data_IF_103992314462
#
_entry.id   IF_103992314462
#
_cell.length_a   1.000
_cell.length_b   1.000
_cell.length_c   1.000
_cell.angle_alpha   90.00
_cell.angle_beta   90.00
_cell.angle_gamma   90.00
#
_symmetry.space_group_name_H-M   'P 1'
#
loop_
_entity.id
_entity.type
_entity.pdbx_description
1 polymer ?
#
# COMPACT_ATOMS: atom_id res chain seq x y z
N UNK A 1 11.35 -61.81 73.87
CA UNK A 1 11.08 -60.53 72.64
C UNK A 1 9.38 -60.95 72.53
N UNK A 2 8.41 -60.96 72.72
CA UNK A 2 6.90 -61.37 72.39
C UNK A 2 5.90 -60.02 73.07
N UNK A 3 6.64 -59.40 73.81
CA UNK A 3 5.99 -58.09 74.81
C UNK A 3 6.10 -56.91 72.94
N UNK A 4 7.43 -56.52 72.27
CA UNK A 4 7.15 -55.08 72.33
C UNK A 4 6.55 -55.37 70.55
N UNK A 5 6.17 -56.77 70.62
CA UNK A 5 4.98 -56.61 69.14
C UNK A 5 4.10 -56.21 69.83
N UNK A 6 3.31 -56.43 70.23
CA UNK A 6 2.19 -56.18 71.33
C UNK A 6 1.37 -54.93 71.16
N UNK A 7 2.69 -53.72 71.82
CA UNK A 7 2.52 -52.62 71.95
C UNK A 7 2.50 -51.63 70.48
N UNK A 8 3.26 -52.27 69.57
CA UNK A 8 3.23 -51.62 67.92
C UNK A 8 2.13 -51.93 67.83
N UNK A 9 1.42 -53.13 67.83
CA UNK A 9 0.54 -53.74 67.06
C UNK A 9 -0.65 -52.74 67.65
N UNK A 10 -0.74 -52.67 69.00
CA UNK A 10 -1.64 -51.61 69.37
C UNK A 10 -1.77 -50.22 68.93
N UNK A 11 -0.69 -49.29 68.92
CA UNK A 11 -0.45 -48.29 68.33
C UNK A 11 -0.91 -48.12 66.83
N UNK A 12 -0.20 -48.73 66.32
CA UNK A 12 -0.76 -49.15 64.57
C UNK A 12 -2.69 -48.99 64.50
N UNK A 13 -3.40 -50.07 65.28
CA UNK A 13 -4.71 -49.93 65.50
C UNK A 13 -5.24 -48.92 66.20
N UNK A 14 -4.65 -48.15 66.85
CA UNK A 14 -4.95 -46.99 67.47
C UNK A 14 -4.98 -45.69 66.54
N UNK A 15 -4.27 -46.18 65.63
CA UNK A 15 -3.86 -44.88 64.05
C UNK A 15 -4.94 -45.03 63.16
N UNK A 16 -4.86 -46.58 62.82
CA UNK A 16 -5.81 -46.95 61.58
C UNK A 16 -7.10 -46.46 62.29
N UNK A 17 -7.74 -46.88 63.47
CA UNK A 17 -8.93 -45.80 64.42
C UNK A 17 -9.02 -44.91 63.89
N UNK A 18 -8.26 -44.38 64.57
CA UNK A 18 -8.08 -42.72 64.28
C UNK A 18 -8.19 -41.98 62.48
N UNK A 19 -7.43 -42.46 61.80
CA UNK A 19 -7.79 -42.49 60.30
C UNK A 19 -8.74 -43.20 59.97
N UNK A 20 -9.73 -43.81 60.47
CA UNK A 20 -10.67 -44.31 60.02
C UNK A 20 -12.00 -43.21 60.37
N UNK A 21 -11.60 -43.27 61.74
CA UNK A 21 -12.93 -41.90 62.13
C UNK A 21 -12.51 -40.87 61.48
N UNK A 22 -11.32 -40.56 61.33
CA UNK A 22 -11.04 -38.66 60.22
C UNK A 22 -11.70 -39.33 59.34
N UNK A 23 -11.75 -40.53 58.23
CA UNK A 23 -12.05 -40.38 57.49
C UNK A 23 -13.76 -40.42 56.73
N UNK A 24 -14.63 -40.89 57.87
CA UNK A 24 -16.01 -41.23 58.56
C UNK A 24 -16.39 -39.88 58.88
N UNK A 25 -15.19 -38.87 58.98
CA UNK A 25 -15.86 -37.83 59.59
C UNK A 25 -15.86 -36.61 58.59
N UNK A 26 -14.74 -37.46 57.71
CA UNK A 26 -14.87 -36.25 56.11
C UNK A 26 -15.84 -36.60 55.15
N UNK A 27 -15.74 -37.98 55.26
CA UNK A 27 -17.22 -38.46 54.63
C UNK A 27 -18.74 -38.11 54.88
N UNK A 28 -18.90 -37.80 56.24
CA UNK A 28 -20.04 -36.97 56.80
C UNK A 28 -20.40 -35.61 56.44
N UNK A 29 -18.94 -34.72 57.33
CA UNK A 29 -18.93 -33.92 56.69
C UNK A 29 -19.34 -33.49 55.27
N UNK A 30 -18.68 -34.06 54.26
CA UNK A 30 -18.69 -33.78 52.73
C UNK A 30 -20.06 -33.95 52.35
N UNK A 31 -21.38 -34.95 52.91
CA UNK A 31 -21.78 -35.53 52.65
C UNK A 31 -23.46 -34.63 53.16
N UNK A 32 -22.90 -34.00 54.35
CA UNK A 32 -23.66 -32.67 55.18
C UNK A 32 -23.88 -31.42 54.43
N UNK A 33 -22.49 -31.06 53.70
CA UNK A 33 -22.21 -29.81 52.86
C UNK A 33 -22.91 -29.87 51.60
N UNK A 34 -23.38 -31.23 51.11
CA UNK A 34 -23.89 -31.49 49.68
C UNK A 34 -25.59 -31.83 49.64
N UNK A 35 -25.92 -31.90 50.93
CA UNK A 35 -27.26 -31.53 51.24
C UNK A 35 -28.11 -30.36 50.85
N UNK A 36 -27.43 -29.33 50.91
CA UNK A 36 -27.73 -27.93 51.00
C UNK A 36 -28.00 -27.50 49.23
N UNK A 37 -29.08 -27.16 49.48
CA UNK A 37 -29.90 -26.69 48.08
C UNK A 37 -29.07 -25.19 47.73
N UNK A 38 -28.29 -24.97 48.45
CA UNK A 38 -27.39 -22.85 48.18
C UNK A 38 -26.40 -23.70 48.10
N UNK A 39 -25.69 -22.48 47.25
CA UNK A 39 -24.62 -22.31 46.46
C UNK A 39 -23.88 -21.88 47.86
N UNK A 40 -22.71 -22.24 47.82
CA UNK A 40 -21.29 -22.24 49.29
C UNK A 40 -21.25 -19.95 49.50
N UNK A 41 -20.98 -20.17 50.62
CA UNK A 41 -21.22 -18.93 50.72
C UNK A 41 -19.54 -18.25 50.22
N UNK A 42 -19.72 -16.81 50.11
CA UNK A 42 -18.35 -15.86 49.14
C UNK A 42 -18.37 -16.88 47.89
N UNK A 43 -18.91 -17.31 47.32
CA UNK A 43 -19.02 -17.28 45.84
C UNK A 43 -19.71 -16.22 45.10
N UNK A 44 -19.05 -15.82 43.99
CA UNK A 44 -19.93 -14.69 42.96
C UNK A 44 -19.44 -15.43 41.54
N UNK A 45 -20.23 -14.51 40.96
CA UNK A 45 -20.38 -14.30 39.35
C UNK A 45 -19.90 -13.26 39.10
N UNK A 46 -18.74 -13.15 38.87
CA UNK A 46 -17.99 -11.64 38.52
C UNK A 46 -18.13 -10.99 39.78
N UNK A 47 -18.58 -9.54 39.67
CA UNK A 47 -18.51 -8.43 40.97
C UNK A 47 -20.15 -9.37 41.47
N UNK A 48 -20.87 -10.28 41.02
CA UNK A 48 -22.00 -10.27 41.82
C UNK A 48 -21.80 -11.73 43.09
N UNK A 49 -22.00 -11.07 43.98
CA UNK A 49 -22.32 -12.31 45.20
C UNK A 49 -23.39 -12.86 44.91
N UNK A 50 -24.11 -14.49 45.00
CA UNK A 50 -24.91 -15.49 44.96
C UNK A 50 -24.10 -16.35 46.04
N UNK A 51 -23.38 -16.48 46.80
CA UNK A 51 -23.04 -17.24 48.00
C UNK A 51 -24.55 -17.18 48.75
N UNK A 52 -24.86 -18.22 49.42
CA UNK A 52 -26.05 -18.57 50.35
C UNK A 52 -27.47 -18.83 49.54
N UNK A 53 -27.66 -18.41 47.73
CA UNK A 53 -28.46 -18.45 47.09
C UNK A 53 -29.51 -19.83 46.57
N UNK A 54 -30.21 -20.01 46.36
CA UNK A 54 -30.48 -21.34 45.63
C UNK A 54 -29.71 -20.40 43.86
N UNK A 55 -29.83 -22.06 43.17
CA UNK A 55 -29.42 -21.73 41.94
C UNK A 55 -30.54 -20.93 41.42
N UNK A 56 -31.83 -21.29 41.52
CA UNK A 56 -32.68 -20.19 40.94
C UNK A 56 -32.91 -18.98 41.25
N UNK A 57 -32.75 -18.68 42.55
CA UNK A 57 -32.40 -17.59 42.83
C UNK A 57 -30.98 -16.51 42.35
N UNK A 58 -30.24 -17.32 42.27
CA UNK A 58 -28.49 -17.02 41.82
C UNK A 58 -29.03 -16.22 40.30
N UNK A 59 -29.92 -17.41 39.48
CA UNK A 59 -30.42 -17.11 37.79
C UNK A 59 -31.26 -15.69 38.35
N UNK A 60 -32.16 -15.61 38.99
CA UNK A 60 -32.99 -14.50 39.29
C UNK A 60 -31.97 -13.37 39.59
N UNK A 61 -31.07 -13.21 40.35
CA UNK A 61 -30.33 -12.37 40.83
C UNK A 61 -29.16 -11.54 39.27
N UNK A 62 -28.50 -12.76 38.93
CA UNK A 62 -27.83 -12.46 37.95
C UNK A 62 -28.65 -12.03 36.58
N UNK A 63 -29.78 -12.00 36.25
CA UNK A 63 -30.81 -11.23 35.39
C UNK A 63 -30.90 -10.18 35.38
N UNK A 64 -31.54 -10.05 36.92
CA UNK A 64 -31.83 -8.48 37.00
C UNK A 64 -30.69 -7.75 37.73
N UNK A 65 -29.98 -7.97 37.69
CA UNK A 65 -28.06 -7.03 37.55
C UNK A 65 -27.65 -6.92 36.48
N UNK A 66 -27.92 -7.65 35.68
CA UNK A 66 -27.54 -7.63 34.20
C UNK A 66 -28.32 -6.72 33.14
N UNK A 67 -29.66 -6.86 33.90
CA UNK A 67 -30.95 -6.14 32.96
C UNK A 67 -30.42 -4.77 33.61
N UNK A 68 -30.10 -4.58 34.67
CA UNK A 68 -30.22 -2.84 35.52
C UNK A 68 -29.16 -2.22 34.61
N UNK A 69 -28.32 -3.00 35.07
CA UNK A 69 -26.79 -2.15 34.35
C UNK A 69 -26.74 -2.79 32.48
N UNK A 70 -26.87 -2.73 32.12
CA UNK A 70 -27.57 -3.15 30.99
C UNK A 70 -28.48 -1.92 30.01
N UNK A 71 -29.36 -1.76 30.99
CA UNK A 71 -30.32 -0.86 30.75
C UNK A 71 -29.52 0.76 30.77
N UNK A 72 -28.78 1.11 31.53
CA UNK A 72 -27.88 2.46 31.31
C UNK A 72 -26.59 2.22 30.21
N UNK A 73 -27.50 3.73 30.09
CA UNK A 73 -25.84 3.59 28.70
C UNK A 73 -25.01 4.88 29.45
N UNK A 74 -23.55 5.08 29.16
CA UNK A 74 -23.00 4.12 27.97
C UNK A 74 -22.83 3.08 28.69
N UNK A 75 -22.89 1.73 27.75
CA UNK A 75 -22.46 0.51 28.40
C UNK A 75 -20.92 0.16 27.68
N UNK A 76 -20.52 0.36 26.62
CA UNK A 76 -19.38 0.61 25.85
C UNK A 76 -18.80 1.95 25.74
N UNK A 77 -18.18 2.76 25.90
CA UNK A 77 -17.85 4.08 25.54
C UNK A 77 -16.37 4.26 24.91
N UNK A 78 -16.44 3.75 23.43
CA UNK A 78 -15.61 3.77 22.41
C UNK A 78 -14.60 5.57 22.45
N UNK A 79 -13.01 5.11 22.90
CA UNK A 79 -12.65 6.53 22.84
C UNK A 79 -11.42 7.17 21.71
N UNK A 80 -10.88 7.82 20.96
CA UNK A 80 -10.01 8.24 20.06
C UNK A 80 -10.15 9.79 20.01
N UNK A 81 -8.55 10.15 21.29
CA UNK A 81 -8.98 11.44 21.50
C UNK A 81 -10.03 12.14 21.90
N UNK A 82 -10.49 13.08 21.79
CA UNK A 82 -11.21 14.07 21.96
C UNK A 82 -13.07 13.40 21.80
N UNK A 83 -12.77 11.97 20.84
CA UNK A 83 -14.27 11.91 19.88
C UNK A 83 -14.52 10.80 21.13
N UNK A 84 -15.79 10.36 21.35
CA UNK A 84 -16.50 9.49 21.92
C UNK A 84 -17.63 8.57 21.11
N UNK A 85 -17.67 7.50 20.99
CA UNK A 85 -18.92 6.44 20.62
C UNK A 85 -19.74 5.78 21.24
N UNK A 86 -20.90 5.61 21.67
CA UNK A 86 -21.51 5.44 22.62
C UNK A 86 -22.00 3.75 22.04
N UNK A 87 -22.14 2.77 22.31
CA UNK A 87 -22.41 1.35 22.06
C UNK A 87 -22.87 0.85 23.19
N UNK A 88 -24.18 0.62 23.27
CA UNK A 88 -25.58 0.07 23.99
C UNK A 88 -25.09 -1.58 24.10
N UNK A 89 -25.38 -2.08 25.13
CA UNK A 89 -25.89 -3.61 25.40
C UNK A 89 -26.32 -3.86 23.95
N UNK A 90 -27.47 -3.82 23.26
CA UNK A 90 -28.57 -4.00 22.32
C UNK A 90 -28.20 -3.56 20.61
N UNK A 91 -27.01 -2.83 20.79
CA UNK A 91 -26.29 -2.43 19.76
C UNK A 91 -25.77 -4.31 19.25
N UNK A 92 -25.00 -4.67 20.32
CA UNK A 92 -24.34 -5.88 19.99
C UNK A 92 -25.16 -7.41 20.18
N UNK A 93 -26.41 -7.23 20.67
CA UNK A 93 -27.01 -8.08 20.93
C UNK A 93 -26.72 -9.20 22.16
N UNK A 94 -25.78 -8.17 22.85
CA UNK A 94 -25.19 -9.24 24.76
C UNK A 94 -26.13 -9.27 25.34
N UNK A 95 -26.16 -10.74 25.47
CA UNK A 95 -27.03 -11.59 25.96
C UNK A 95 -26.28 -12.36 27.56
N UNK A 96 -26.90 -12.83 28.38
CA UNK A 96 -26.06 -13.84 29.70
C UNK A 96 -26.97 -15.35 29.27
N UNK A 97 -26.15 -16.35 29.80
CA UNK A 97 -26.79 -17.49 30.24
C UNK A 97 -26.88 -17.69 31.74
N UNK A 98 -27.47 -16.77 32.31
CA UNK A 98 -27.79 -16.55 33.95
C UNK A 98 -27.87 -18.37 34.69
N UNK A 99 -28.46 -18.77 33.77
CA UNK A 99 -28.93 -20.64 34.41
C UNK A 99 -27.53 -20.93 34.38
N UNK A 100 -26.84 -21.29 33.42
CA UNK A 100 -25.91 -21.73 33.33
C UNK A 100 -24.60 -20.98 34.31
N UNK A 101 -24.46 -19.77 34.42
CA UNK A 101 -23.84 -19.17 35.56
C UNK A 101 -24.27 -19.68 36.83
N UNK A 102 -25.46 -20.09 37.10
CA UNK A 102 -25.76 -19.93 38.42
C UNK A 102 -25.58 -21.63 38.96
N UNK A 103 -25.95 -22.37 37.57
CA UNK A 103 -25.34 -24.00 37.90
C UNK A 103 -24.14 -24.29 38.17
N UNK A 104 -23.08 -23.38 37.39
CA UNK A 104 -21.65 -23.29 38.04
C UNK A 104 -21.44 -22.87 39.16
N UNK A 105 -22.16 -21.62 39.75
CA UNK A 105 -21.69 -21.06 41.02
C UNK A 105 -22.72 -22.39 41.81
N UNK A 106 -23.18 -22.93 41.89
CA UNK A 106 -23.90 -24.46 42.64
C UNK A 106 -23.26 -25.32 42.60
N UNK A 107 -22.41 -25.72 41.57
CA UNK A 107 -21.05 -26.83 41.17
C UNK A 107 -19.66 -26.41 41.96
N UNK A 108 -19.38 -25.33 42.24
CA UNK A 108 -18.27 -25.14 43.18
C UNK A 108 -18.25 -25.68 44.53
N UNK A 109 -17.38 -26.27 44.71
CA UNK A 109 -17.27 -27.60 46.00
C UNK A 109 -18.35 -28.86 45.90
N UNK A 110 -18.84 -28.42 44.46
CA UNK A 110 -19.26 -30.18 44.25
C UNK A 110 -19.03 -30.99 43.58
N UNK A 111 -18.36 -30.61 42.36
CA UNK A 111 -17.66 -31.61 41.55
C UNK A 111 -16.43 -31.99 41.87
N UNK A 112 -15.73 -33.10 41.35
CA UNK A 112 -14.22 -33.72 41.15
C UNK A 112 -14.15 -34.69 42.72
N UNK A 113 -13.31 -34.72 42.98
CA UNK A 113 -12.77 -35.62 44.11
C UNK A 113 -12.91 -35.02 45.89
N UNK A 114 -13.44 -35.85 46.44
CA UNK A 114 -13.64 -35.25 47.99
C UNK A 114 -12.31 -33.96 47.96
N UNK A 115 -10.91 -34.28 47.99
CA UNK A 115 -10.25 -33.27 48.24
C UNK A 115 -10.64 -32.00 47.84
N UNK A 116 -10.55 -32.03 46.45
CA UNK A 116 -11.13 -30.71 45.57
C UNK A 116 -12.20 -30.49 46.25
N UNK A 117 -13.33 -31.16 46.28
CA UNK A 117 -14.60 -30.54 46.83
C UNK A 117 -14.36 -29.65 48.31
N UNK A 118 -13.03 -30.56 49.13
CA UNK A 118 -13.08 -30.10 50.43
C UNK A 118 -12.31 -28.03 50.53
N UNK A 119 -11.36 -28.53 49.43
CA UNK A 119 -10.54 -27.51 48.90
C UNK A 119 -11.30 -26.40 48.40
N UNK A 120 -12.05 -26.28 47.72
CA UNK A 120 -12.85 -25.54 47.17
C UNK A 120 -14.08 -24.75 47.74
N UNK A 121 -14.32 -25.65 49.02
CA UNK A 121 -15.24 -24.93 49.53
C UNK A 121 -14.71 -24.06 50.85
N UNK A 122 -13.25 -24.94 51.00
CA UNK A 122 -12.18 -23.77 51.93
C UNK A 122 -12.09 -22.54 51.27
N UNK A 123 -11.51 -22.74 49.93
CA UNK A 123 -11.45 -21.18 49.25
C UNK A 123 -12.89 -20.32 49.57
N UNK A 124 -13.90 -20.85 49.01
CA UNK A 124 -15.40 -19.90 48.66
C UNK A 124 -15.53 -19.27 50.40
N UNK A 125 -15.22 -20.17 51.15
CA UNK A 125 -15.81 -19.39 52.21
C UNK A 125 -15.07 -18.22 53.03
N UNK A 126 -13.61 -18.96 52.68
CA UNK A 126 -13.14 -17.80 53.35
C UNK A 126 -11.81 -17.00 52.47
N UNK A 127 -11.92 -17.21 51.73
CA UNK A 127 -10.90 -16.35 50.62
C UNK A 127 -12.05 -15.65 49.29
N UNK A 128 -13.06 -16.42 49.59
CA UNK A 128 -14.18 -15.64 48.34
C UNK A 128 -13.72 -16.96 46.67
N UNK A 129 -14.52 -16.89 46.33
CA UNK A 129 -14.57 -17.99 44.78
C UNK A 129 -15.10 -17.09 43.66
N UNK A 130 -14.64 -16.56 42.58
CA UNK A 130 -14.96 -16.01 42.16
C UNK A 130 -15.41 -16.47 40.46
N UNK A 131 -16.34 -16.73 40.07
CA UNK A 131 -16.62 -17.44 38.40
C UNK A 131 -16.88 -16.25 37.62
N UNK A 132 -16.16 -16.54 36.16
CA UNK A 132 -16.00 -15.60 35.21
C UNK A 132 -17.63 -15.98 34.51
N UNK A 133 -17.91 -13.66 34.20
CA UNK A 133 -19.89 -13.42 34.36
C UNK A 133 -20.40 -14.17 32.69
N UNK A 134 -18.87 -14.20 31.75
CA UNK A 134 -19.15 -14.92 30.54
C UNK A 134 -20.24 -14.48 30.20
N UNK A 135 -19.99 -13.85 29.20
CA UNK A 135 -21.22 -12.53 28.30
C UNK A 135 -21.07 -13.44 26.62
N UNK A 136 -22.22 -13.46 25.45
CA UNK A 136 -22.53 -13.83 24.70
C UNK A 136 -22.86 -12.47 24.17
N UNK A 137 -22.38 -12.35 23.17
CA UNK A 137 -22.87 -10.97 21.93
C UNK A 137 -22.38 -11.85 20.59
N UNK A 138 -23.13 -10.22 19.60
CA UNK A 138 -23.25 -10.93 18.42
C UNK A 138 -21.63 -10.15 17.63
N UNK A 139 -20.58 -10.44 17.66
CA UNK A 139 -19.55 -10.71 16.85
C UNK A 139 -18.93 -9.44 15.62
N UNK A 140 -20.14 -9.79 14.55
CA UNK A 140 -20.74 -8.99 13.44
C UNK A 140 -20.71 -7.55 13.88
N UNK A 141 -21.65 -7.90 15.12
CA UNK A 141 -22.63 -6.36 14.98
C UNK A 141 -21.47 -5.87 16.02
N UNK A 142 -20.92 -5.91 16.28
CA UNK A 142 -19.65 -5.02 17.10
C UNK A 142 -18.19 -4.87 15.89
N UNK A 143 -18.04 -5.85 15.23
CA UNK A 143 -17.39 -5.62 14.36
C UNK A 143 -18.02 -4.12 13.08
N UNK A 144 -18.81 -4.37 12.99
CA UNK A 144 -19.76 -3.20 12.42
C UNK A 144 -19.93 -1.96 12.88
N UNK A 145 -19.89 -1.90 13.76
CA UNK A 145 -20.13 -0.28 14.68
C UNK A 145 -18.41 -0.26 14.81
N UNK A 146 -17.02 -0.75 15.01
CA UNK A 146 -15.91 -0.75 15.00
C UNK A 146 -15.50 -0.17 13.33
N UNK A 147 -15.89 -0.69 12.86
CA UNK A 147 -15.91 -0.55 11.06
C UNK A 147 -16.33 1.04 10.88
N UNK A 148 -18.10 0.87 11.46
CA UNK A 148 -18.36 2.85 11.19
C UNK A 148 -17.57 3.57 11.62
N UNK A 149 -17.07 3.34 13.21
CA UNK A 149 -16.09 4.45 13.91
C UNK A 149 -14.38 3.91 12.91
N UNK A 150 -14.43 3.46 12.67
CA UNK A 150 -13.00 3.57 11.74
C UNK A 150 -13.36 4.64 10.61
N UNK A 151 -14.10 4.36 9.88
CA UNK A 151 -14.87 4.99 8.62
C UNK A 151 -14.46 6.65 8.95
N UNK A 152 -14.61 6.87 10.44
CA UNK A 152 -15.01 8.42 11.23
C UNK A 152 -13.28 8.45 11.29
N UNK A 153 -12.34 7.83 11.55
CA UNK A 153 -11.33 8.16 12.14
C UNK A 153 -10.33 7.94 10.94
N UNK A 154 -10.34 7.15 10.16
CA UNK A 154 -9.50 6.81 8.69
C UNK A 154 -9.06 8.10 8.12
N UNK A 155 -8.05 8.05 7.62
CA UNK A 155 -7.91 9.00 6.57
C UNK A 155 -6.42 8.55 6.20
N UNK A 156 -6.31 8.54 4.36
CA UNK A 156 -5.43 8.11 4.02
C UNK A 156 -4.19 9.38 3.89
N UNK A 157 -2.65 9.33 3.85
CA UNK A 157 -1.77 10.14 4.43
C UNK A 157 -2.11 10.75 2.79
N UNK A 158 -1.53 12.04 2.99
CA UNK A 158 -0.98 12.25 1.73
C UNK A 158 0.46 13.25 1.98
N UNK A 159 1.28 12.72 0.71
CA UNK A 159 2.90 13.22 0.61
C UNK A 159 2.81 14.54 0.59
N UNK A 160 3.70 15.65 1.16
CA UNK A 160 4.01 16.78 1.07
C UNK A 160 4.55 16.88 -0.66
N UNK A 161 4.26 18.29 -0.95
CA UNK A 161 4.50 18.65 -2.24
C UNK A 161 5.04 19.92 -2.34
N UNK A 162 5.89 20.15 -3.97
CA UNK A 162 5.73 21.75 -4.19
C UNK A 162 4.69 21.91 -5.02
N UNK A 163 4.42 23.54 -4.79
CA UNK A 163 3.35 24.25 -5.22
C UNK A 163 4.40 25.27 -5.94
N UNK A 164 4.36 25.58 -7.68
CA UNK A 164 4.69 26.81 -8.24
C UNK A 164 3.87 28.39 -7.95
N UNK A 165 4.16 29.11 -7.64
CA UNK A 165 3.27 29.97 -7.31
C UNK A 165 4.18 31.11 -8.50
N UNK A 166 3.23 31.67 -8.94
CA UNK A 166 3.77 32.32 -10.75
C UNK A 166 4.98 31.76 -10.89
N UNK A 167 6.22 32.06 -11.40
CA UNK A 167 6.72 31.84 -12.26
C UNK A 167 8.46 31.35 -11.77
N UNK A 168 8.29 31.64 -10.20
CA UNK A 168 9.37 31.53 -9.41
C UNK A 168 9.24 30.76 -8.12
N UNK A 169 8.52 31.26 -7.50
CA UNK A 169 7.89 30.69 -6.00
C UNK A 169 7.54 29.75 -5.56
N UNK A 170 8.61 28.97 -4.85
CA UNK A 170 7.53 27.43 -4.46
C UNK A 170 7.38 27.45 -2.97
N UNK A 171 5.74 27.25 -2.83
CA UNK A 171 5.26 26.81 -1.19
C UNK A 171 5.47 25.15 -1.41
N UNK A 172 5.95 24.93 -0.57
CA UNK A 172 6.05 23.47 -0.05
C UNK A 172 4.48 23.36 0.71
N UNK A 173 3.55 22.61 0.23
CA UNK A 173 2.41 21.98 1.34
C UNK A 173 2.61 21.12 1.82
N UNK A 174 2.55 21.08 3.53
CA UNK A 174 2.98 20.22 4.55
C UNK A 174 2.13 18.68 4.05
N UNK A 175 2.76 17.65 4.15
CA UNK A 175 2.26 16.21 4.53
C UNK A 175 0.54 16.57 5.40
N UNK A 176 -0.25 15.43 5.22
CA UNK A 176 -1.07 15.32 6.04
C UNK A 176 -0.22 13.16 6.62
N UNK A 177 -0.58 13.31 7.62
CA UNK A 177 -0.21 12.13 8.12
C UNK A 177 -1.66 11.19 8.19
N UNK A 178 -1.62 9.91 7.57
CA UNK A 178 -2.48 8.96 7.66
C UNK A 178 -3.01 8.79 9.22
N UNK A 179 -4.39 7.78 9.16
CA UNK A 179 -4.74 7.31 10.39
C UNK A 179 -5.40 5.72 9.67
N UNK A 180 -5.45 4.64 10.45
CA UNK A 180 -5.78 3.78 10.76
C UNK A 180 -6.13 2.96 11.73
N UNK A 181 -7.68 2.74 11.70
CA UNK A 181 -8.12 2.17 13.00
C UNK A 181 -7.56 0.86 12.69
N UNK A 182 -6.84 0.20 14.16
CA UNK A 182 -6.56 -1.66 14.21
C UNK A 182 -7.84 -2.12 14.27
N UNK A 183 -8.83 -2.33 13.82
CA UNK A 183 -10.17 -3.15 13.59
C UNK A 183 -9.90 -4.09 14.63
N UNK A 184 -8.83 -5.35 14.29
CA UNK A 184 -8.79 -6.27 14.86
C UNK A 184 -8.06 -6.30 16.68
N UNK A 185 -7.13 -5.39 16.69
CA UNK A 185 -6.42 -4.94 17.94
C UNK A 185 -7.43 -4.49 19.48
N UNK A 186 -8.80 -3.61 18.16
CA UNK A 186 -9.84 -2.51 18.66
C UNK A 186 -10.63 -3.80 19.39
N UNK A 187 -11.27 -4.83 18.49
CA UNK A 187 -11.73 -6.02 18.97
C UNK A 187 -11.38 -7.17 20.38
N UNK A 188 -10.39 -7.22 19.92
CA UNK A 188 -9.10 -8.13 20.74
C UNK A 188 -9.39 -7.38 22.51
N UNK A 189 -9.22 -6.10 22.42
CA UNK A 189 -9.38 -5.01 23.89
C UNK A 189 -11.47 -5.30 24.36
N UNK A 190 -12.09 -5.21 23.09
CA UNK A 190 -12.73 -5.10 23.90
C UNK A 190 -14.17 -6.63 24.18
N UNK A 191 -13.25 -7.36 23.07
CA UNK A 191 -13.27 -8.92 24.04
C UNK A 191 -12.67 -9.13 25.46
N UNK A 192 -11.69 -8.85 25.66
CA UNK A 192 -10.98 -9.55 26.64
C UNK A 192 -11.30 -8.50 27.44
N UNK A 193 -12.26 -7.16 27.69
CA UNK A 193 -12.94 -6.34 28.69
C UNK A 193 -14.28 -6.84 29.39
N UNK A 194 -14.63 -7.49 27.85
CA UNK A 194 -16.46 -7.82 28.31
C UNK A 194 -16.56 -8.85 29.27
N UNK A 195 -15.71 -9.86 29.59
CA UNK A 195 -15.51 -10.73 30.23
C UNK A 195 -15.29 -10.88 31.97
N UNK A 196 -14.74 -9.23 31.84
CA UNK A 196 -14.47 -9.17 33.22
C UNK A 196 -15.25 -8.17 33.86
N UNK A 197 -15.81 -7.03 32.49
CA UNK A 197 -16.67 -5.74 33.21
C UNK A 197 -17.76 -5.70 32.11
N UNK A 198 -19.20 -5.61 32.79
CA UNK A 198 -20.18 -4.41 32.03
C UNK A 198 -20.25 -3.76 31.70
N UNK A 199 -19.40 -2.17 32.33
CA UNK A 199 -19.17 -1.27 31.98
C UNK A 199 -18.00 -0.64 31.63
N UNK A 200 -17.13 -0.36 30.63
CA UNK A 200 -16.00 0.59 30.29
C UNK A 200 -15.61 1.59 29.02
N UNK A 201 -14.63 1.86 29.36
CA UNK A 201 -14.00 2.86 28.27
C UNK A 201 -13.18 2.10 27.49
N UNK A 202 -13.47 1.84 26.40
CA UNK A 202 -12.56 1.07 24.92
C UNK A 202 -11.67 1.90 24.52
N UNK A 203 -10.80 1.91 24.62
CA UNK A 203 -9.49 2.72 23.89
C UNK A 203 -9.79 2.06 21.88
N UNK A 204 -9.97 3.13 21.33
CA UNK A 204 -10.01 3.01 19.62
C UNK A 204 -8.51 2.74 19.34
N UNK A 205 -7.60 1.57 19.22
CA UNK A 205 -6.74 1.61 18.57
C UNK A 205 -6.05 1.98 16.95
N UNK A 206 -5.33 3.30 16.95
CA UNK A 206 -5.53 3.87 15.84
C UNK A 206 -3.30 3.56 15.26
N UNK A 207 -3.32 3.56 14.26
CA UNK A 207 -1.93 3.35 13.43
C UNK A 207 -2.03 5.26 12.82
N UNK A 208 -0.76 5.19 13.12
CA UNK A 208 -0.51 6.42 12.48
C UNK A 208 0.38 6.11 11.34
N UNK A 209 -0.12 6.20 9.80
CA UNK A 209 0.78 6.20 8.62
C UNK A 209 1.15 7.48 8.11
N UNK A 210 2.71 7.69 7.78
CA UNK A 210 3.42 8.76 7.86
C UNK A 210 3.55 8.36 6.56
N UNK A 211 2.84 9.92 5.54
CA UNK A 211 3.49 9.76 3.80
C UNK A 211 4.87 9.27 3.47
N UNK A 212 5.12 8.82 2.43
CA UNK A 212 6.46 8.46 1.87
C UNK A 212 7.34 9.80 1.79
N UNK A 213 6.77 10.50 1.20
CA UNK A 213 7.44 12.02 1.24
C UNK A 213 6.98 13.20 2.25
N UNK A 214 7.84 13.73 2.76
CA UNK A 214 7.28 14.69 4.07
C UNK A 214 8.03 16.26 3.81
N UNK A 215 7.42 17.02 4.46
CA UNK A 215 8.05 18.40 4.20
C UNK A 215 9.46 18.50 4.80
N UNK A 216 10.23 17.87 5.23
CA UNK A 216 11.60 17.73 5.51
C UNK A 216 12.74 17.11 4.57
N UNK A 217 11.89 16.57 3.73
CA UNK A 217 12.31 15.78 2.37
C UNK A 217 12.99 17.51 1.05
N UNK A 218 11.68 18.03 1.50
CA UNK A 218 12.04 19.36 0.23
C UNK A 218 12.00 20.42 0.96
N UNK A 219 12.68 20.72 2.29
CA UNK A 219 13.37 21.95 3.05
C UNK A 219 14.56 22.26 2.02
N UNK A 220 15.19 21.97 1.40
CA UNK A 220 16.67 22.27 0.41
C UNK A 220 16.33 22.17 -0.99
N UNK A 221 15.26 22.50 -1.26
CA UNK A 221 14.51 23.14 -2.59
C UNK A 221 14.47 24.12 -2.62
N UNK A 222 14.98 25.18 -3.38
CA UNK A 222 14.76 26.72 -3.97
C UNK A 222 14.29 26.91 -4.99
N UNK A 223 14.37 26.31 -5.73
CA UNK A 223 14.09 26.42 -7.46
C UNK A 223 14.30 25.49 -8.41
N UNK A 224 13.21 25.98 -9.38
CA UNK A 224 13.82 25.22 -10.93
C UNK A 224 15.58 25.09 -10.87
N UNK A 225 15.93 23.65 -11.12
CA UNK A 225 17.34 23.54 -11.62
C UNK A 225 17.01 23.56 -13.27
N UNK A 226 16.28 22.91 -14.10
CA UNK A 226 16.23 22.43 -15.01
C UNK A 226 14.52 22.65 -15.41
N UNK A 227 14.00 22.93 -16.85
CA UNK A 227 13.26 22.51 -17.77
C UNK A 227 13.10 21.84 -18.65
N UNK A 228 12.48 21.49 -19.17
CA UNK A 228 12.18 20.98 -20.63
C UNK A 228 10.79 20.82 -21.21
N UNK A 229 10.40 21.43 -22.43
CA UNK A 229 9.05 20.87 -22.51
C UNK A 229 8.95 20.89 -24.66
N UNK A 230 8.20 19.55 -24.85
CA UNK A 230 7.57 19.38 -26.08
C UNK A 230 6.36 19.32 -26.24
N UNK A 231 6.33 19.55 -27.55
CA UNK A 231 4.83 19.60 -28.21
C UNK A 231 3.99 18.74 -28.71
N UNK A 232 3.04 18.68 -28.73
CA UNK A 232 2.28 17.50 -29.21
C UNK A 232 1.10 17.71 -30.32
N UNK A 233 0.41 16.92 -31.04
CA UNK A 233 -1.19 17.61 -31.85
C UNK A 233 -1.87 16.91 -30.81
N UNK A 234 -2.99 18.08 -29.98
CA UNK A 234 -4.14 17.81 -29.74
C UNK A 234 -5.39 17.13 -29.96
N UNK A 235 -5.25 16.66 -31.40
CA UNK A 235 -6.27 16.72 -32.31
C UNK A 235 -5.91 14.98 -32.51
N UNK A 236 -4.93 14.75 -32.17
CA UNK A 236 -4.84 12.90 -32.00
C UNK A 236 -5.23 12.53 -30.18
N UNK A 237 -6.56 12.35 -30.35
CA UNK A 237 -7.20 12.35 -28.92
C UNK A 237 -6.40 11.26 -28.10
N UNK A 238 -6.18 9.87 -28.68
CA UNK A 238 -6.05 9.19 -27.76
C UNK A 238 -4.56 8.73 -27.43
N UNK A 239 -3.50 9.15 -28.30
CA UNK A 239 -2.57 9.68 -28.02
C UNK A 239 -2.18 10.84 -26.72
N UNK A 240 -3.13 11.81 -27.13
CA UNK A 240 -2.87 13.00 -26.07
C UNK A 240 -3.29 12.36 -24.48
N UNK A 241 -4.45 11.55 -24.43
CA UNK A 241 -5.08 10.95 -22.97
C UNK A 241 -3.93 10.06 -22.80
N UNK A 242 -2.62 9.21 -23.59
CA UNK A 242 -1.60 8.48 -23.22
C UNK A 242 -0.58 9.17 -22.51
N UNK A 243 -0.55 10.10 -22.90
CA UNK A 243 0.72 11.97 -22.51
C UNK A 243 0.11 11.92 -21.16
N UNK A 244 -1.07 12.20 -21.22
CA UNK A 244 -1.84 13.05 -19.89
C UNK A 244 -1.38 12.07 -18.67
N UNK A 245 -1.70 10.86 -19.00
CA UNK A 245 -2.06 9.01 -18.24
C UNK A 245 -0.67 9.12 -17.37
N UNK A 246 0.66 9.71 -18.77
CA UNK A 246 2.20 8.71 -18.12
C UNK A 246 2.72 10.03 -17.55
N UNK A 247 2.30 11.44 -18.00
CA UNK A 247 3.05 12.57 -17.26
C UNK A 247 2.24 12.43 -15.92
N UNK A 248 0.92 12.21 -15.69
CA UNK A 248 0.71 12.31 -14.24
C UNK A 248 0.99 11.11 -13.20
N UNK A 249 1.25 10.24 -13.94
CA UNK A 249 2.21 9.19 -13.85
C UNK A 249 3.44 9.47 -12.27
N UNK A 250 4.41 10.44 -13.50
CA UNK A 250 5.73 10.99 -13.23
C UNK A 250 5.40 12.39 -12.06
N UNK A 251 4.64 12.80 -12.17
CA UNK A 251 4.42 14.08 -11.32
C UNK A 251 4.75 13.75 -9.68
N UNK A 252 5.09 14.68 -9.47
CA UNK A 252 5.10 14.58 -7.89
C UNK A 252 6.35 13.93 -7.42
N UNK A 253 7.04 13.33 -8.61
CA UNK A 253 8.39 12.22 -7.64
C UNK A 253 9.54 12.78 -7.29
N UNK A 254 10.01 12.29 -6.00
CA UNK A 254 11.01 12.67 -4.86
C UNK A 254 11.79 11.93 -5.48
N UNK A 255 13.47 12.17 -5.62
CA UNK A 255 14.16 11.54 -5.79
C UNK A 255 15.38 11.77 -4.25
N UNK A 256 15.54 11.22 -3.71
CA UNK A 256 16.50 11.03 -2.59
C UNK A 256 18.16 11.58 -3.21
N UNK A 257 18.59 11.80 -2.57
CA UNK A 257 20.53 11.97 -2.97
C UNK A 257 20.92 10.32 -3.33
N UNK A 258 21.34 9.51 -4.26
CA UNK A 258 21.54 8.53 -4.59
C UNK A 258 20.61 7.71 -5.40
N UNK A 259 19.21 7.97 -5.50
CA UNK A 259 18.20 7.34 -5.31
C UNK A 259 18.46 7.06 -6.68
N UNK A 260 17.73 6.03 -7.92
CA UNK A 260 17.70 5.78 -9.30
C UNK A 260 16.53 5.61 -9.35
N UNK A 261 15.75 6.82 -10.30
CA UNK A 261 14.65 6.97 -11.20
C UNK A 261 14.70 5.76 -11.75
N UNK A 262 13.65 4.77 -12.37
CA UNK A 262 12.96 3.32 -13.24
C UNK A 262 11.48 4.43 -14.03
N UNK A 263 11.40 4.76 -15.27
CA UNK A 263 10.48 5.18 -15.81
C UNK A 263 9.45 4.28 -16.23
N UNK A 264 9.89 3.28 -16.10
CA UNK A 264 8.41 1.82 -16.43
C UNK A 264 7.74 1.72 -14.90
N UNK A 265 9.20 1.80 -13.86
CA UNK A 265 8.55 1.23 -12.51
C UNK A 265 7.71 2.52 -11.91
N UNK A 266 7.60 3.62 -12.25
CA UNK A 266 7.03 4.77 -11.91
C UNK A 266 5.37 4.75 -12.96
N UNK A 267 5.75 4.50 -13.81
CA UNK A 267 4.60 4.59 -15.09
C UNK A 267 3.72 3.56 -14.59
N UNK A 268 4.38 2.30 -14.50
CA UNK A 268 3.67 1.07 -15.09
C UNK A 268 3.11 0.24 -16.10
N UNK A 269 2.71 -0.82 -16.73
CA UNK A 269 2.54 -1.31 -17.46
C UNK A 269 1.32 -0.57 -18.57
N UNK A 270 1.49 -0.34 -19.99
CA UNK A 270 0.35 0.50 -20.60
C UNK A 270 -0.54 -0.01 -21.32
N UNK A 271 -1.66 -0.62 -20.62
CA UNK A 271 -2.46 -1.77 -21.00
C UNK A 271 -3.84 -0.51 -20.64
N UNK A 272 -4.84 -1.19 -21.46
CA UNK A 272 -6.58 -0.84 -21.66
C UNK A 272 -6.94 -0.20 -20.06
N UNK A 273 -6.90 -1.56 -19.09
CA UNK A 273 -7.30 -1.52 -18.13
C UNK A 273 -6.96 -0.42 -17.07
N UNK A 274 -5.87 0.23 -17.56
CA UNK A 274 -4.88 1.26 -16.94
C UNK A 274 -5.58 2.24 -17.38
N UNK A 275 -5.91 2.69 -18.03
CA UNK A 275 -7.05 3.95 -18.72
C UNK A 275 -5.95 3.95 -20.58
N UNK A 276 -5.29 3.66 -20.84
CA UNK A 276 -4.20 3.72 -21.81
C UNK A 276 -5.11 3.43 -23.17
N UNK A 277 -4.67 4.14 -24.49
CA UNK A 277 -5.45 3.65 -25.61
C UNK A 277 -4.77 3.25 -26.47
N UNK A 278 -5.26 2.68 -27.63
CA UNK A 278 -4.65 2.52 -28.82
C UNK A 278 -4.35 4.06 -29.62
N UNK A 279 -3.03 4.15 -30.05
CA UNK A 279 -2.61 5.36 -30.53
C UNK A 279 -1.13 4.62 -31.74
N UNK A 280 -1.02 5.05 -32.68
CA UNK A 280 0.58 5.18 -33.64
C UNK A 280 1.20 4.59 -32.50
N UNK A 281 2.02 3.43 -32.60
CA UNK A 281 3.77 3.60 -32.31
C UNK A 281 4.44 2.54 -33.19
N UNK A 282 5.63 3.19 -33.10
CA UNK A 282 6.86 2.87 -33.83
C UNK A 282 7.12 1.22 -33.42
N UNK A 283 6.81 0.31 -34.49
CA UNK A 283 7.22 -1.65 -34.17
C UNK A 283 8.58 -1.71 -34.73
N UNK A 284 9.55 -2.27 -34.86
CA UNK A 284 10.48 -2.38 -35.77
C UNK A 284 10.16 -1.99 -36.79
N UNK A 285 10.34 -0.19 -36.75
CA UNK A 285 10.83 0.77 -37.55
C UNK A 285 8.93 1.14 -38.45
N UNK A 286 7.86 0.05 -38.57
CA UNK A 286 6.57 0.10 -38.81
C UNK A 286 6.08 1.14 -37.89
N UNK A 287 5.13 2.22 -38.66
CA UNK A 287 3.72 2.49 -37.47
C UNK A 287 2.60 1.51 -37.21
N UNK A 288 2.46 1.07 -36.01
CA UNK A 288 1.18 0.00 -35.89
C UNK A 288 0.30 0.63 -34.64
N UNK A 289 -0.92 0.30 -34.95
CA UNK A 289 -1.24 1.12 -33.24
C UNK A 289 -1.24 0.03 -32.59
N UNK A 290 -0.68 0.94 -31.12
CA UNK A 290 -0.51 -0.21 -30.03
C UNK A 290 -0.95 0.73 -28.47
N UNK A 291 -1.01 -0.23 -27.83
CA UNK A 291 -1.73 0.81 -26.72
C UNK A 291 -0.07 1.78 -25.70
N UNK A 292 -0.68 3.00 -25.78
CA UNK A 292 0.20 3.87 -24.87
C UNK A 292 0.95 4.65 -25.90
N UNK A 293 0.63 4.43 -27.15
CA UNK A 293 1.12 5.91 -28.10
C UNK A 293 1.54 6.82 -27.81
N UNK A 294 2.68 7.28 -27.30
CA UNK A 294 2.79 8.85 -27.06
C UNK A 294 3.97 9.07 -26.03
N UNK A 295 3.94 8.20 -24.97
CA UNK A 295 4.13 7.76 -24.03
C UNK A 295 6.09 8.14 -23.82
N UNK A 296 6.62 7.34 -24.63
CA UNK A 296 8.14 7.75 -25.10
C UNK A 296 8.17 9.46 -25.50
N UNK A 297 7.20 10.03 -25.34
CA UNK A 297 7.59 11.52 -25.45
C UNK A 297 7.48 12.08 -24.19
N UNK A 298 6.72 11.33 -22.99
CA UNK A 298 7.21 11.68 -21.88
C UNK A 298 8.58 11.65 -21.38
N UNK A 299 9.04 9.95 -21.32
CA UNK A 299 10.04 9.70 -21.69
C UNK A 299 11.33 10.22 -21.82
N UNK A 300 11.16 11.09 -23.15
CA UNK A 300 12.33 11.94 -23.74
C UNK A 300 11.99 13.31 -23.24
N UNK A 301 10.59 13.84 -22.91
CA UNK A 301 10.86 15.39 -22.57
C UNK A 301 11.48 15.32 -20.84
N UNK A 302 11.57 14.31 -19.94
CA UNK A 302 12.45 14.01 -18.58
C UNK A 302 14.04 13.94 -19.04
N UNK A 303 14.15 13.09 -19.98
CA UNK A 303 15.36 12.65 -20.25
C UNK A 303 16.14 14.17 -20.50
N UNK A 304 15.10 14.79 -21.24
CA UNK A 304 16.29 16.15 -21.75
C UNK A 304 16.09 17.15 -20.58
N UNK A 305 15.08 16.78 -19.35
CA UNK A 305 15.07 17.55 -18.60
C UNK A 305 16.44 17.57 -17.47
N UNK A 306 16.29 16.38 -17.06
CA UNK A 306 17.34 15.29 -16.64
C UNK A 306 19.12 15.77 -17.23
N UNK A 307 18.86 15.81 -18.30
CA UNK A 307 20.19 15.85 -18.67
C UNK A 307 20.89 17.47 -18.60
N UNK A 308 19.68 18.51 -18.42
CA UNK A 308 19.93 19.84 -18.27
C UNK A 308 19.89 20.27 -16.59
N UNK A 309 19.47 19.16 -15.92
CA UNK A 309 19.57 19.30 -14.30
C UNK A 309 21.00 18.41 -14.28
N UNK A 310 21.87 18.23 -15.22
CA UNK A 310 23.30 17.76 -15.13
C UNK A 310 23.19 16.71 -13.94
N UNK A 311 21.92 15.46 -14.58
CA UNK A 311 21.79 14.19 -13.79
C UNK A 311 22.81 12.91 -14.40
N UNK A 312 23.01 11.77 -13.78
CA UNK A 312 23.63 10.63 -14.14
C UNK A 312 22.76 10.20 -15.04
N UNK A 313 22.45 9.68 -16.06
CA UNK A 313 22.31 8.81 -17.01
C UNK A 313 22.43 7.28 -16.74
N UNK A 314 21.74 6.43 -16.34
CA UNK A 314 21.90 4.84 -15.90
C UNK A 314 21.63 3.90 -17.26
N UNK A 315 20.07 4.43 -18.14
CA UNK A 315 20.02 3.64 -19.18
C UNK A 315 19.00 4.32 -20.15
N UNK A 316 19.61 4.59 -21.30
CA UNK A 316 18.64 4.81 -22.18
C UNK A 316 19.39 4.60 -23.19
N UNK A 317 18.23 3.99 -24.25
CA UNK A 317 17.99 3.27 -25.18
C UNK A 317 17.58 4.79 -26.76
N UNK A 318 17.79 4.90 -27.86
CA UNK A 318 17.26 6.14 -28.77
C UNK A 318 16.33 4.84 -29.69
N UNK A 319 15.45 5.80 -30.44
CA UNK A 319 14.10 5.32 -31.11
C UNK A 319 14.83 4.55 -32.28
N UNK A 320 14.62 3.41 -33.01
CA UNK A 320 15.06 3.18 -34.29
C UNK A 320 14.38 4.26 -35.71
N UNK A 321 13.65 5.29 -35.19
CA UNK A 321 13.37 6.17 -36.08
C UNK A 321 13.95 7.63 -35.22
N UNK A 322 13.92 8.74 -35.80
CA UNK A 322 13.97 10.07 -35.34
C UNK A 322 12.17 10.65 -34.88
N UNK A 323 12.46 11.03 -33.28
CA UNK A 323 11.32 11.45 -33.24
C UNK A 323 11.22 12.55 -33.92
N UNK A 324 10.08 13.35 -34.04
CA UNK A 324 10.08 14.72 -34.42
C UNK A 324 9.42 15.63 -33.75
N UNK A 325 9.42 14.87 -31.97
CA UNK A 325 9.63 15.99 -31.06
C UNK A 325 10.69 16.64 -30.02
N UNK A 326 11.84 16.07 -30.33
CA UNK A 326 13.18 16.04 -29.63
C UNK A 326 14.26 16.54 -30.69
N UNK A 327 15.12 16.50 -30.72
CA UNK A 327 16.55 16.89 -31.79
C UNK A 327 16.84 15.25 -31.69
N UNK A 328 17.96 14.62 -32.85
CA UNK A 328 18.68 13.81 -33.01
C UNK A 328 19.19 13.69 -31.76
N UNK A 329 19.46 12.29 -30.91
CA UNK A 329 20.35 12.22 -29.81
C UNK A 329 19.44 12.69 -28.78
N UNK A 330 18.38 13.12 -28.38
CA UNK A 330 18.05 13.72 -27.61
C UNK A 330 16.62 13.33 -27.08
N UNK A 331 16.61 11.34 -27.91
CA UNK A 331 15.13 10.88 -27.14
C UNK A 331 15.37 9.90 -26.31
N UNK A 332 14.68 9.47 -25.50
CA UNK A 332 14.45 8.04 -24.73
C UNK A 332 13.53 6.75 -24.96
N UNK A 333 13.37 5.93 -25.65
CA UNK A 333 12.55 4.90 -26.06
C UNK A 333 12.44 4.33 -24.83
N UNK A 334 11.10 3.62 -24.36
CA UNK A 334 10.65 3.07 -23.63
C UNK A 334 9.85 1.85 -23.84
N UNK A 335 10.05 0.44 -23.40
CA UNK A 335 9.11 -0.36 -24.35
C UNK A 335 8.81 -1.39 -22.63
N UNK A 336 7.34 -2.19 -22.52
CA UNK A 336 7.05 -3.05 -21.60
C UNK A 336 7.82 -4.33 -21.17
N UNK A 337 8.70 -4.19 -19.99
CA UNK A 337 9.45 -5.29 -19.66
C UNK A 337 10.92 -5.32 -20.48
N UNK A 338 11.54 -4.30 -21.34
CA UNK A 338 12.33 -4.58 -22.49
C UNK A 338 13.49 -3.31 -22.32
N UNK A 339 12.68 -2.12 -22.67
CA UNK A 339 13.64 -0.87 -22.77
C UNK A 339 13.00 0.15 -21.54
N UNK A 340 14.26 0.72 -20.77
CA UNK A 340 13.94 1.81 -19.45
C UNK A 340 14.61 2.57 -20.11
N UNK A 341 14.23 4.07 -19.12
CA UNK A 341 14.80 5.21 -18.86
C UNK A 341 15.28 5.07 -17.71
N UNK A 342 16.38 4.82 -16.94
CA UNK A 342 16.93 5.45 -15.38
C UNK A 342 18.20 6.01 -15.05
N UNK A 343 17.77 6.92 -14.76
CA UNK A 343 18.40 7.99 -14.28
C UNK A 343 19.08 7.98 -12.85
N UNK A 344 20.15 8.65 -12.41
CA UNK A 344 20.75 8.52 -10.69
C UNK A 344 20.32 10.15 -10.31
N UNK A 345 19.90 10.59 -9.16
CA UNK A 345 20.03 11.85 -8.37
C UNK A 345 21.72 12.10 -7.91
N UNK A 346 22.65 12.20 -8.73
CA UNK A 346 23.51 12.12 -8.62
C UNK A 346 23.86 13.76 -7.44
N UNK A 347 23.13 14.42 -7.38
CA UNK A 347 23.24 15.56 -6.55
C UNK A 347 23.74 15.34 -5.03
N UNK A 348 24.00 15.97 -4.32
CA UNK A 348 24.20 16.16 -2.85
C UNK A 348 22.54 16.52 -2.34
N UNK A 349 21.64 16.54 -2.68
CA UNK A 349 20.59 17.24 -2.40
C UNK A 349 19.03 16.56 -2.96
N UNK A 350 18.19 16.48 -2.46
CA UNK A 350 17.22 15.39 -2.99
C UNK A 350 16.85 16.61 -4.05
N UNK A 351 15.80 16.06 -5.24
CA UNK A 351 15.36 16.77 -6.21
C UNK A 351 13.73 16.15 -6.42
N UNK A 352 13.03 16.74 -6.72
CA UNK A 352 11.72 16.67 -6.89
C UNK A 352 11.20 17.28 -8.22
N UNK A 353 10.46 15.88 -8.72
CA UNK A 353 10.35 15.83 -10.47
C UNK A 353 8.81 16.66 -10.53
N UNK A 354 8.37 17.48 -11.40
CA UNK A 354 6.87 17.68 -11.61
C UNK A 354 6.86 17.81 -13.42
N UNK A 355 5.53 17.08 -13.87
CA UNK A 355 4.97 17.28 -15.07
C UNK A 355 3.58 17.54 -15.22
N UNK A 356 3.45 18.48 -16.12
CA UNK A 356 1.97 18.91 -16.77
C UNK A 356 1.91 18.77 -18.09
N UNK A 357 1.03 19.35 -18.02
CA UNK A 357 0.26 19.52 -19.91
C UNK A 357 -0.32 20.63 -19.74
N UNK A 358 0.14 21.36 -20.43
CA UNK A 358 -0.50 23.03 -20.49
C UNK A 358 -0.85 23.52 -21.91
N UNK A 359 -2.05 23.34 -22.58
CA UNK A 359 -2.62 22.79 -23.98
C UNK A 359 -1.95 21.74 -24.33
N UNK A 360 -1.31 21.99 -25.50
CA UNK A 360 -0.81 20.92 -26.31
C UNK A 360 0.84 20.76 -25.56
N UNK A 361 1.21 21.71 -24.80
CA UNK A 361 2.68 21.10 -24.59
C UNK A 361 2.94 20.09 -23.06
N UNK A 362 3.71 19.57 -23.15
CA UNK A 362 3.94 18.65 -22.24
C UNK A 362 5.39 18.88 -21.55
N UNK A 363 5.23 20.12 -20.01
CA UNK A 363 6.71 20.56 -19.31
C UNK A 363 7.43 19.48 -18.31
N UNK A 364 8.13 19.40 -18.17
CA UNK A 364 8.57 18.31 -16.83
C UNK A 364 9.76 19.40 -16.19
N UNK A 365 9.67 19.89 -14.85
CA UNK A 365 10.47 20.30 -14.17
C UNK A 365 11.49 19.72 -13.00
N UNK A 366 12.36 19.91 -13.18
CA UNK A 366 13.43 19.45 -12.45
C UNK A 366 13.54 20.24 -11.16
N UNK A 367 13.15 20.58 -9.91
CA UNK A 367 13.33 21.44 -8.72
C UNK A 367 14.67 20.37 -8.03
N UNK A 368 15.57 21.49 -7.21
CA UNK A 368 16.35 21.22 -6.76
C UNK A 368 17.13 22.57 -5.89
N UNK A 369 18.20 22.68 -5.30
CA UNK A 369 19.00 23.61 -4.74
C UNK A 369 19.67 24.27 -5.71
N UNK A 370 19.42 25.71 -6.15
CA UNK A 370 20.32 26.43 -6.92
C UNK A 370 21.61 26.78 -6.61
N UNK A 371 22.63 26.10 -7.35
CA UNK A 371 23.76 26.88 -6.49
C UNK A 371 23.97 28.35 -7.40
N UNK A 372 24.89 28.66 -6.45
CA UNK A 372 25.23 30.28 -7.03
C UNK A 372 26.11 29.91 -8.14
N UNK A 373 26.31 30.59 -9.08
CA UNK A 373 27.34 30.49 -10.32
C UNK A 373 26.96 28.94 -11.37
N UNK A 374 26.35 27.97 -10.94
CA UNK A 374 25.53 27.06 -11.63
C UNK A 374 25.94 27.48 -13.53
N UNK A 375 26.80 26.42 -13.38
CA UNK A 375 27.49 26.15 -15.31
C UNK A 375 25.60 25.93 -16.58
N UNK A 376 26.18 26.63 -16.62
CA UNK A 376 24.57 26.99 -18.27
C UNK A 376 25.10 25.72 -18.81
N UNK A 377 24.10 24.56 -18.92
CA UNK A 377 24.20 23.02 -19.66
C UNK A 377 23.62 23.12 -21.06
N UNK A 378 24.07 22.62 -21.68
CA UNK A 378 23.80 22.23 -23.34
C UNK A 378 23.87 21.10 -23.38
N UNK A 379 22.54 20.41 -24.28
CA UNK A 379 23.07 19.75 -25.11
C UNK A 379 23.19 19.74 -26.69
N UNK A 380 24.66 19.21 -27.38
CA UNK A 380 25.17 19.45 -28.18
C UNK A 380 24.99 18.21 -28.91
N UNK A 381 24.71 18.22 -30.71
CA UNK A 381 24.70 17.18 -31.71
C UNK A 381 26.05 17.09 -32.32
N UNK A 382 27.01 16.22 -32.19
CA UNK A 382 28.11 16.49 -33.10
C UNK A 382 28.26 14.96 -33.89
N UNK A 383 29.13 15.39 -34.75
CA UNK A 383 29.48 13.92 -35.94
C UNK A 383 28.25 13.49 -36.47
N UNK A 384 27.14 14.70 -36.49
CA UNK A 384 26.24 14.49 -37.78
C UNK A 384 26.52 13.62 -38.93
N UNK A 385 26.53 12.41 -39.41
CA UNK A 385 26.68 12.25 -40.70
C UNK A 385 25.01 11.31 -40.89
N UNK A 386 24.85 11.90 -42.54
CA UNK A 386 23.34 11.42 -42.94
C UNK A 386 24.19 9.93 -43.33
N UNK A 387 22.95 8.78 -43.77
CA UNK A 387 23.55 7.61 -44.33
C UNK A 387 21.63 7.57 -45.58
N UNK A 388 22.30 7.90 -46.93
CA UNK A 388 21.24 7.44 -47.93
C UNK A 388 20.67 6.71 -47.80
N UNK A 389 19.11 6.16 -48.29
CA UNK A 389 19.16 5.02 -48.68
C UNK A 389 19.37 4.02 -49.57
N UNK A 390 19.30 2.97 -49.52
CA UNK A 390 19.38 2.72 -51.40
C UNK A 390 17.96 2.01 -51.96
N UNK A 391 18.11 2.51 -53.33
CA UNK A 391 16.95 1.57 -54.15
C UNK A 391 16.80 0.46 -54.41
N UNK A 392 15.85 -0.23 -54.93
CA UNK A 392 15.80 -1.50 -54.65
C UNK A 392 14.64 -1.56 -55.36
N UNK A 393 15.00 -2.43 -56.94
CA UNK A 393 14.13 -2.38 -58.10
C UNK A 393 13.24 -3.27 -58.24
N UNK A 394 11.93 -3.52 -58.27
CA UNK A 394 11.15 -4.56 -58.63
C UNK A 394 10.47 -4.87 -59.45
N UNK A 395 10.53 -6.15 -60.13
CA UNK A 395 9.93 -6.24 -61.39
C UNK A 395 8.70 -6.12 -61.09
N UNK A 396 7.55 -5.80 -61.82
CA UNK A 396 5.91 -5.76 -61.74
C UNK A 396 5.32 -6.50 -63.07
N UNK A 397 4.82 -7.54 -63.28
CA UNK A 397 4.50 -8.01 -64.31
C UNK A 397 3.05 -7.15 -64.75
N UNK A 398 2.09 -6.87 -63.69
CA UNK A 398 0.82 -5.84 -64.06
C UNK A 398 0.99 -4.66 -64.69
N UNK A 399 2.30 -4.20 -64.34
CA UNK A 399 2.55 -2.77 -64.77
C UNK A 399 3.60 -2.78 -66.35
N UNK A 400 3.02 -1.76 -67.22
CA UNK A 400 3.41 -1.60 -68.80
C UNK A 400 4.71 -1.49 -68.78
N UNK A 401 5.50 -2.34 -69.12
CA UNK A 401 6.80 -2.21 -69.70
C UNK A 401 7.83 -0.85 -69.87
N UNK A 402 8.42 -0.77 -69.02
CA UNK A 402 8.83 0.63 -68.98
C UNK A 402 8.65 2.07 -67.65
N UNK A 403 7.01 1.05 -67.37
CA UNK A 403 6.64 2.30 -66.39
C UNK A 403 6.82 2.29 -65.31
N UNK A 404 7.37 3.46 -64.31
CA UNK A 404 7.90 3.08 -62.90
C UNK A 404 6.26 3.73 -61.94
N UNK A 405 6.63 2.65 -61.02
CA UNK A 405 5.63 3.14 -59.62
C UNK A 405 6.60 3.28 -58.33
N UNK A 406 6.83 4.66 -57.73
CA UNK A 406 7.83 4.52 -56.26
C UNK A 406 6.60 4.16 -55.53
N UNK A 407 7.17 2.30 -54.76
CA UNK A 407 5.97 1.92 -54.10
C UNK A 407 6.14 2.84 -52.35
N UNK A 408 7.57 2.78 -52.28
CA UNK A 408 8.35 3.39 -50.84
C UNK A 408 9.33 4.68 -51.45
N UNK A 409 8.90 5.50 -50.42
CA UNK A 409 9.68 7.03 -51.37
C UNK A 409 11.36 6.68 -50.77
N UNK A 410 11.41 5.66 -49.94
CA UNK A 410 12.90 5.88 -49.17
C UNK A 410 12.73 6.74 -48.00
N UNK A 411 13.47 6.71 -46.92
CA UNK A 411 13.68 8.12 -45.48
C UNK A 411 15.60 7.90 -45.31
N UNK A 412 16.06 9.06 -44.73
CA UNK A 412 17.75 9.34 -44.61
C UNK A 412 17.54 8.54 -43.41
N UNK A 413 18.77 7.82 -42.95
CA UNK A 413 19.71 7.34 -41.52
C UNK A 413 20.20 8.83 -40.95
N UNK A 414 20.89 8.40 -40.05
CA UNK A 414 21.54 9.36 -39.33
C UNK A 414 22.39 8.62 -38.46
N UNK A 415 23.91 8.81 -37.87
CA UNK A 415 24.42 8.34 -37.38
C UNK A 415 24.66 9.90 -36.32
N UNK A 416 25.04 10.20 -35.07
CA UNK A 416 24.91 11.49 -34.45
C UNK A 416 25.39 10.80 -32.86
N UNK A 417 26.58 11.99 -32.66
CA UNK A 417 27.14 12.03 -31.23
C UNK A 417 26.65 12.87 -30.51
N UNK A 418 26.38 12.79 -29.07
CA UNK A 418 25.65 13.46 -28.58
C UNK A 418 26.61 13.79 -27.11
N UNK A 419 26.90 15.24 -26.78
CA UNK A 419 27.61 15.65 -25.73
C UNK A 419 27.04 16.51 -24.63
N UNK A 420 26.68 16.32 -23.49
CA UNK A 420 26.63 17.23 -22.13
C UNK A 420 27.74 18.52 -21.99
N UNK A 421 27.30 19.86 -22.87
CA UNK A 421 28.17 20.85 -22.59
C UNK A 421 27.73 22.03 -21.09
N UNK A 422 29.06 21.71 -20.28
CA UNK A 422 28.77 22.91 -19.35
C UNK A 422 29.06 23.63 -19.64
N UNK A 423 29.13 24.89 -19.37
CA UNK A 423 29.80 26.57 -19.07
C UNK A 423 29.44 27.59 -18.40
N UNK A 424 30.86 28.23 -18.37
CA UNK A 424 30.53 29.18 -16.96
C UNK A 424 31.40 30.44 -17.40
N UNK A 425 30.37 31.61 -17.05
CA UNK A 425 30.18 32.55 -17.75
C UNK A 425 30.78 32.66 -19.39
N UNK A 426 29.88 31.87 -19.91
CA UNK A 426 30.07 31.89 -21.71
C UNK A 426 31.25 31.24 -22.24
N UNK A 427 32.24 30.76 -21.29
CA UNK A 427 33.47 29.22 -21.29
C UNK A 427 33.05 27.98 -20.76
N UNK A 428 33.49 26.86 -21.94
CA UNK A 428 33.00 25.88 -21.67
C UNK A 428 34.17 25.59 -20.57
N UNK A 429 34.26 24.58 -19.80
CA UNK A 429 34.65 23.96 -18.66
C UNK A 429 34.10 22.40 -18.59
N UNK A 430 33.44 22.49 -19.13
CA UNK A 430 33.46 20.44 -19.02
C UNK A 430 32.66 20.13 -20.54
N UNK A 431 32.62 18.55 -21.25
CA UNK A 431 32.21 18.59 -22.04
C UNK A 431 32.21 17.08 -21.86
N UNK A 432 31.31 16.30 -21.66
CA UNK A 432 31.07 14.56 -21.46
C UNK A 432 30.10 14.00 -22.82
N UNK A 433 30.77 13.14 -22.88
CA UNK A 433 30.06 12.42 -24.27
C UNK A 433 29.29 11.22 -23.63
N UNK A 434 27.94 11.35 -24.54
CA UNK A 434 26.66 10.97 -23.72
C UNK A 434 26.36 9.75 -24.40
N UNK A 435 26.64 9.33 -25.59
CA UNK A 435 26.58 7.85 -26.62
C UNK A 435 26.22 8.92 -27.89
N UNK A 436 25.74 7.59 -28.94
CA UNK A 436 26.06 7.43 -29.82
C UNK A 436 25.01 6.87 -30.56
N UNK A 437 24.09 7.54 -31.34
CA UNK A 437 22.92 7.19 -31.98
C UNK A 437 22.72 6.66 -33.09
N UNK A 438 22.48 5.32 -34.01
CA UNK A 438 22.38 5.20 -35.46
C UNK A 438 20.92 5.22 -35.61
N UNK A 439 20.17 5.86 -36.91
CA UNK A 439 18.79 5.64 -36.92
C UNK A 439 19.59 5.10 -38.73
N UNK A 440 18.76 4.16 -38.97
CA UNK A 440 19.36 3.20 -39.73
C UNK A 440 17.87 3.68 -41.26
N UNK A 441 18.27 3.85 -42.37
CA UNK A 441 17.61 4.38 -43.62
C UNK A 441 16.38 3.63 -43.52
N UNK A 442 15.10 4.03 -44.47
CA UNK A 442 14.54 3.14 -44.85
C UNK A 442 14.95 3.19 -46.69
N UNK A 443 15.04 2.17 -47.11
CA UNK A 443 15.44 2.08 -48.23
C UNK A 443 14.40 2.58 -49.29
N UNK A 444 14.37 2.70 -50.63
CA UNK A 444 13.28 3.04 -51.59
C UNK A 444 13.14 2.01 -52.60
N UNK A 445 11.77 1.45 -52.69
CA UNK A 445 11.26 0.29 -53.68
C UNK A 445 11.00 1.13 -54.75
N UNK A 446 11.38 0.50 -55.86
CA UNK A 446 10.70 1.42 -57.14
C UNK A 446 10.00 0.01 -57.87
N UNK A 447 8.75 0.30 -58.38
CA UNK A 447 8.38 -0.83 -59.06
C UNK A 447 8.76 -0.41 -60.78
N UNK A 448 9.00 -1.52 -61.27
CA UNK A 448 9.28 -1.20 -62.99
C UNK A 448 8.47 -2.33 -63.72
N UNK A 449 7.24 -1.90 -64.58
CA UNK A 449 6.43 -2.72 -65.31
C UNK A 449 7.41 -3.29 -66.30
N UNK A 450 6.95 -4.65 -66.18
CA UNK A 450 7.61 -5.76 -67.23
C UNK A 450 6.19 -6.51 -68.33
N UNK A 451 5.42 -5.84 -68.30
CA UNK A 451 4.28 -6.50 -68.67
C UNK A 451 4.74 -5.81 -70.21
N UNK A 452 5.09 -6.64 -70.98
CA UNK A 452 5.32 -6.70 -72.71
C UNK A 452 3.98 -6.26 -73.15
N UNK A 453 3.30 -5.15 -74.32
CA UNK A 453 2.14 -5.23 -74.55
C UNK A 453 2.07 -6.47 -75.93
N UNK A 454 0.60 -6.99 -75.80
CA UNK A 454 0.24 -7.98 -77.37
C UNK A 454 0.89 -7.46 -78.09
N UNK A 455 1.78 -8.34 -78.93
CA UNK A 455 1.92 -7.94 -80.11
C UNK A 455 0.87 -7.56 -81.32
N UNK A 456 0.71 -6.69 -81.97
CA UNK A 456 -0.38 -6.04 -82.83
C UNK A 456 -0.13 -6.47 -84.01
N UNK A 457 -0.96 -8.01 -84.19
CA UNK A 457 -0.77 -8.19 -85.82
C UNK A 457 -0.79 -7.86 -86.60
N UNK A 458 0.61 -8.02 -87.66
CA UNK A 458 1.58 -6.75 -88.54
C UNK A 458 0.13 -7.20 -89.66
N UNK A 459 -0.43 -5.71 -90.03
CA UNK A 459 -1.46 -5.50 -91.57
C UNK A 459 -0.33 -5.38 -92.49
#
# INVERSE_FOLDING_TARGET
>A
MQTVTSRKTKIILFLIIIILFSAVSLLAANTAFMVTNNIYQGVSVGDIHVGGLSAAEAERKISTVFSERTKHNPFITAVYNEKKWVISAQDIALTIEADKLAQQAYEVGRKGNIIHQLQERYIAINKGHSLALTVQYNNDKLYDIIAAIAKSIDRQPHNSRIKLIGTSTIEIVPEVTGRKVNIAGTLAEATATLNTKLSFVLPVIVEEIVPPIVSQDLVHIDGIIASYTTQFDPKDYNRTQNVLLAAKSINGTLLRTGDVFSFNTIVGLRLSKFGYKEAPVYINGMLVPDWGGGVCQVSSTLYNAILLADLGIEERTSHFRPPAYVPLGQDATVADNQLDFKFRNTLSQNIYITSEVIGNQLVVNVFGKRKENSPEIYIAVKDKKALEPRTFIKQDPELELGKEIIEVEGQKGFIVSTYRIKKVDGKIVSQEFLGSDEFIPVDKIVRIGSKIPPEQPQK
#
